data_IF_413681434372
#
_entry.id   IF_413681434372
#
_cell.length_a   1.000
_cell.length_b   1.000
_cell.length_c   1.000
_cell.angle_alpha   90.00
_cell.angle_beta   90.00
_cell.angle_gamma   90.00
#
_symmetry.space_group_name_H-M   'P 1'
#
loop_
_entity.id
_entity.type
_entity.pdbx_description
1 polymer ?
#
# COMPACT_ATOMS: atom_id res chain seq x y z
N UNK A 1 -10.92 7.52 -28.85
CA UNK A 1 -10.59 6.27 -28.44
C UNK A 1 -10.43 6.93 -26.63
N UNK A 2 -11.31 6.22 -26.11
CA UNK A 2 -11.41 6.36 -24.53
C UNK A 2 -10.57 5.49 -23.99
N UNK A 3 -8.99 5.83 -23.57
CA UNK A 3 -8.48 5.09 -22.67
C UNK A 3 -9.19 4.16 -21.99
N UNK A 4 -8.90 2.87 -21.90
CA UNK A 4 -9.63 1.71 -21.12
C UNK A 4 -8.95 2.37 -19.45
N UNK A 5 -9.79 2.69 -18.24
CA UNK A 5 -9.52 2.49 -17.18
C UNK A 5 -8.31 1.61 -17.03
N UNK A 6 -7.19 1.96 -15.89
CA UNK A 6 -6.16 1.11 -15.44
C UNK A 6 -7.03 0.82 -14.29
N UNK A 7 -7.10 -1.07 -14.31
CA UNK A 7 -7.50 -1.77 -13.07
C UNK A 7 -7.09 -0.90 -11.51
N UNK A 8 -7.62 -0.89 -10.26
CA UNK A 8 -6.60 -0.49 -9.00
C UNK A 8 -6.41 -1.56 -8.17
N UNK A 9 -5.38 -1.50 -7.90
CA UNK A 9 -4.64 -2.73 -6.65
C UNK A 9 -4.38 -2.10 -5.22
N UNK A 10 -5.01 -2.59 -4.28
CA UNK A 10 -4.96 -2.60 -2.56
C UNK A 10 -3.22 -3.21 -2.72
N UNK A 11 -2.35 -2.79 -2.51
CA UNK A 11 -1.06 -4.02 -1.93
C UNK A 11 -1.08 -4.32 -0.54
N UNK A 12 -1.97 -4.13 -0.04
CA UNK A 12 -2.44 -4.46 1.29
C UNK A 12 -3.28 -5.61 1.73
N UNK A 13 -3.07 -6.62 2.58
CA UNK A 13 -3.85 -7.71 3.34
C UNK A 13 -5.00 -6.89 4.93
N UNK A 14 -5.00 -5.73 4.85
CA UNK A 14 -4.86 -5.21 6.13
C UNK A 14 -7.07 -4.60 5.72
N UNK A 15 -7.72 -5.27 6.69
CA UNK A 15 -9.03 -5.29 6.50
C UNK A 15 -9.57 -3.83 6.47
N UNK A 16 -9.07 -2.82 7.33
CA UNK A 16 -9.25 -1.77 7.90
C UNK A 16 -8.75 -1.16 6.45
N UNK A 17 -8.09 -1.24 5.71
CA UNK A 17 -7.58 -0.42 4.35
C UNK A 17 -8.53 -1.01 3.25
N UNK A 18 -8.96 -1.85 3.23
CA UNK A 18 -9.99 -2.65 2.16
C UNK A 18 -11.02 -1.98 2.34
N UNK A 19 -11.78 -1.86 3.85
CA UNK A 19 -12.91 -1.31 4.03
C UNK A 19 -12.58 0.43 3.61
N UNK A 20 -11.74 1.42 3.69
CA UNK A 20 -11.23 2.65 3.92
C UNK A 20 -11.23 3.14 2.22
N UNK A 21 -10.79 2.19 0.98
CA UNK A 21 -10.88 2.16 -0.23
C UNK A 21 -12.60 1.95 -0.95
N UNK A 22 -13.32 0.96 0.50
CA UNK A 22 -14.42 0.50 -0.37
C UNK A 22 -15.39 1.50 -0.07
N UNK A 23 -15.16 2.60 1.14
CA UNK A 23 -15.94 3.50 1.41
C UNK A 23 -16.06 4.33 0.61
N UNK A 24 -14.65 5.08 0.12
CA UNK A 24 -14.81 6.04 -1.05
C UNK A 24 -15.51 5.81 -2.54
N UNK A 25 -15.85 4.36 -2.18
CA UNK A 25 -16.43 3.95 -3.87
C UNK A 25 -15.14 3.72 -4.77
N UNK A 26 -14.28 2.96 -4.66
CA UNK A 26 -13.16 2.99 -5.56
C UNK A 26 -13.76 1.17 -5.51
N UNK A 27 -13.51 0.59 -7.14
CA UNK A 27 -13.28 -0.53 -7.07
C UNK A 27 -12.04 -1.01 -7.72
N UNK A 28 -11.41 -2.28 -6.93
CA UNK A 28 -10.09 -2.76 -6.67
C UNK A 28 -10.10 -4.05 -6.29
N UNK A 29 -8.51 -4.49 -6.91
CA UNK A 29 -8.73 -5.75 -6.51
C UNK A 29 -6.94 -6.03 -5.17
N UNK A 30 -7.12 -7.17 -4.02
CA UNK A 30 -6.59 -6.93 -3.31
C UNK A 30 -5.41 -7.97 -3.89
N UNK A 31 -4.42 -7.10 -3.91
CA UNK A 31 -2.93 -8.40 -3.60
C UNK A 31 -2.30 -8.42 -2.73
N UNK A 32 -1.91 -8.70 -1.44
CA UNK A 32 -1.04 -8.31 -0.30
C UNK A 32 0.16 -8.34 -0.90
N UNK A 33 0.94 -7.60 -0.39
CA UNK A 33 2.31 -7.40 -0.34
C UNK A 33 3.49 -8.61 0.86
N UNK A 34 4.59 -8.87 -0.06
CA UNK A 34 5.22 -10.17 0.68
C UNK A 34 6.44 -9.43 1.51
N UNK A 35 6.56 -7.89 1.63
CA UNK A 35 7.54 -7.30 2.11
C UNK A 35 6.99 -7.21 3.93
N UNK A 36 8.63 -7.64 4.21
CA UNK A 36 8.61 -7.72 6.05
C UNK A 36 8.64 -6.08 6.22
N UNK A 37 7.75 -5.54 7.26
CA UNK A 37 7.53 -4.37 7.91
C UNK A 37 8.67 -4.30 9.42
N UNK A 38 9.40 -3.84 8.90
CA UNK A 38 10.45 -3.39 9.70
C UNK A 38 10.95 -1.21 10.15
N UNK A 39 9.88 -0.51 10.60
CA UNK A 39 9.64 0.74 10.53
C UNK A 39 10.98 1.39 11.71
N UNK A 40 11.65 0.45 12.29
CA UNK A 40 12.79 0.51 13.37
C UNK A 40 11.89 0.93 14.66
N UNK A 41 12.74 1.58 15.86
CA UNK A 41 12.73 2.00 16.67
C UNK A 41 12.08 3.41 17.04
N UNK A 42 12.71 4.24 15.93
CA UNK A 42 12.90 5.30 16.12
C UNK A 42 11.83 5.60 15.11
N UNK A 43 10.89 7.03 15.41
CA UNK A 43 10.04 7.48 14.31
C UNK A 43 10.81 8.37 12.82
N UNK A 44 10.56 7.44 11.62
CA UNK A 44 11.08 8.25 10.49
C UNK A 44 10.06 8.71 9.54
N UNK A 45 9.57 10.01 9.16
CA UNK A 45 8.72 9.65 7.91
C UNK A 45 8.96 8.96 6.37
N UNK A 46 10.42 9.27 6.36
CA UNK A 46 10.95 8.52 5.30
C UNK A 46 11.34 7.10 5.07
N UNK A 47 11.30 6.77 6.48
CA UNK A 47 11.26 5.01 6.50
C UNK A 47 10.17 4.14 6.53
N UNK A 48 8.88 4.88 6.90
CA UNK A 48 7.23 4.67 6.72
C UNK A 48 7.01 4.93 5.08
N UNK A 49 7.45 6.06 4.66
CA UNK A 49 7.52 5.82 2.69
C UNK A 49 7.31 5.47 2.46
N UNK A 50 9.14 4.67 2.80
CA UNK A 50 10.21 3.98 1.97
C UNK A 50 9.08 2.55 2.20
N UNK A 51 8.31 1.69 2.90
CA UNK A 51 7.77 0.66 3.59
C UNK A 51 6.43 0.67 2.78
N UNK A 52 5.65 1.66 2.30
CA UNK A 52 4.55 1.88 1.98
C UNK A 52 5.00 2.25 0.63
N UNK A 53 5.93 2.48 -0.40
CA UNK A 53 6.80 2.56 -1.33
C UNK A 53 7.37 0.84 -1.67
N UNK A 54 7.35 0.25 -1.27
CA UNK A 54 8.78 -1.03 -0.80
C UNK A 54 7.13 -2.31 -1.53
N UNK A 55 6.39 -1.73 -0.49
CA UNK A 55 5.02 -2.57 -0.70
C UNK A 55 3.84 -2.49 -1.81
N UNK A 56 3.91 -1.30 -2.30
CA UNK A 56 3.69 -1.47 -3.81
C UNK A 56 4.24 -1.94 -5.18
N UNK A 57 5.73 -1.56 -5.05
CA UNK A 57 6.73 -2.30 -5.77
C UNK A 57 6.70 -3.64 -6.10
N UNK A 58 6.79 -4.22 -4.60
CA UNK A 58 6.39 -6.02 -4.68
C UNK A 58 4.96 -6.14 -5.40
N UNK A 59 3.87 -6.03 -5.21
CA UNK A 59 2.92 -6.19 -5.90
C UNK A 59 3.09 -5.50 -7.57
N UNK A 60 3.57 -4.81 -7.49
CA UNK A 60 4.26 -3.99 -8.77
C UNK A 60 4.97 -5.14 -9.71
N UNK A 61 6.18 -6.32 -9.07
CA UNK A 61 6.60 -7.40 -9.53
C UNK A 61 5.70 -8.76 -9.80
N UNK A 62 4.66 -8.32 -9.34
CA UNK A 62 3.62 -9.64 -9.26
C UNK A 62 2.45 -9.37 -10.36
N UNK A 63 2.59 -8.35 -11.15
CA UNK A 63 1.59 -8.28 -12.37
C UNK A 63 1.97 -7.94 -13.26
N UNK A 64 1.46 -8.73 -14.81
CA UNK A 64 2.04 -8.03 -16.21
C UNK A 64 1.15 -7.23 -16.90
N UNK A 65 0.64 -6.54 -16.10
CA UNK A 65 -0.27 -5.51 -16.91
C UNK A 65 -0.49 -4.32 -15.97
N UNK A 66 -0.16 -3.02 -17.36
CA UNK A 66 -0.39 -1.74 -16.45
C UNK A 66 -1.50 -1.85 -15.34
N UNK A 67 -1.58 -1.60 -14.00
CA UNK A 67 -1.86 -1.15 -13.07
C UNK A 67 -2.07 0.14 -12.28
N UNK A 68 -3.06 0.29 -11.26
CA UNK A 68 -2.55 1.60 -10.38
C UNK A 68 -2.50 0.94 -9.07
N UNK A 69 -1.08 1.14 -8.42
CA UNK A 69 -1.24 0.17 -7.29
C UNK A 69 -0.74 0.66 -6.14
N UNK A 70 -1.69 0.83 -4.96
CA UNK A 70 -2.00 1.67 -3.65
C UNK A 70 -0.77 0.64 -2.62
N UNK A 71 -0.33 1.65 -2.27
CA UNK A 71 0.70 1.11 -1.15
C UNK A 71 0.17 1.89 -0.23
N UNK A 72 0.78 1.24 1.16
CA UNK A 72 0.19 2.32 2.84
C UNK A 72 0.65 1.57 3.88
N UNK A 73 1.61 2.42 4.59
CA UNK A 73 1.96 1.69 5.99
C UNK A 73 1.49 2.78 7.04
N UNK A 74 1.58 2.58 8.34
CA UNK A 74 0.44 3.11 9.32
C UNK A 74 1.76 2.58 10.82
N UNK A 75 2.32 3.76 11.46
CA UNK A 75 2.69 3.18 12.87
C UNK A 75 2.38 4.01 14.02
N UNK A 76 2.61 4.00 15.26
CA UNK A 76 1.90 4.52 16.24
C UNK A 76 3.15 4.90 17.04
N UNK A 77 3.22 6.40 17.54
CA UNK A 77 4.51 6.88 18.29
C UNK A 77 4.26 7.15 19.36
N UNK A 78 4.68 7.27 20.76
CA UNK A 78 5.34 8.43 21.69
C UNK A 78 6.19 9.03 21.57
N UNK A 79 6.84 9.86 22.18
CA UNK A 79 7.59 10.47 22.02
C UNK A 79 8.99 10.42 20.76
N UNK A 80 8.20 10.34 19.97
CA UNK A 80 9.14 9.86 18.18
C UNK A 80 9.82 8.49 18.78
N UNK A 81 9.02 7.52 19.77
CA UNK A 81 9.73 5.84 19.71
C UNK A 81 8.19 5.18 19.21
N UNK A 82 8.69 4.33 18.43
CA UNK A 82 7.49 3.00 17.53
C UNK A 82 7.13 2.22 18.56
#
# INVERSE_FOLDING_TARGET
MTKAAKPIILASASPRRKELLANIGLDFEVIPSSIEENPGEVFSYEKIEQIAREKAMDVAGKVDYPAIIIGSDTVVTIDNKI
#
